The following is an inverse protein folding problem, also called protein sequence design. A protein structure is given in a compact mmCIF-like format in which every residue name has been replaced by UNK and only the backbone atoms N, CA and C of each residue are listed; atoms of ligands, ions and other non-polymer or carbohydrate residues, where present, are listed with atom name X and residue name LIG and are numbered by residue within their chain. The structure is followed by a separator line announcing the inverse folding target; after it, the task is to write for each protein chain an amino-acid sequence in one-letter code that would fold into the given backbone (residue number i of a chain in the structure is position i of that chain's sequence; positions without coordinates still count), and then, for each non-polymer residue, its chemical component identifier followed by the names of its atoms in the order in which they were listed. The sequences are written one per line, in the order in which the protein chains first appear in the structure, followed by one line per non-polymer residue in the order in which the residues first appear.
data_IF_828464812502
#
_entry.id   IF_828464812502
#
_cell.length_a   1.000
_cell.length_b   1.000
_cell.length_c   1.000
_cell.angle_alpha   90.00
_cell.angle_beta   90.00
_cell.angle_gamma   90.00
#
_symmetry.space_group_name_H-M   'P 1'
#
loop_
_entity.id
_entity.type
_entity.pdbx_description
1 polymer ?
#
# COMPACT_ATOMS: atom_id res chain seq x y z
N UNK A 1 42.82 11.02 17.39
CA UNK A 1 42.12 10.17 16.86
C UNK A 1 40.24 9.67 17.13
N UNK A 2 39.96 10.31 18.55
CA UNK A 2 38.74 10.02 18.38
C UNK A 2 37.54 10.80 17.83
N UNK A 3 37.70 12.52 17.33
CA UNK A 3 36.97 13.00 16.37
C UNK A 3 36.65 12.26 15.23
N UNK A 4 37.88 11.58 14.25
CA UNK A 4 37.66 11.34 13.00
C UNK A 4 36.90 10.17 12.86
N UNK A 5 36.51 9.19 13.64
CA UNK A 5 35.75 7.56 13.93
C UNK A 5 34.30 8.12 13.95
N UNK A 6 34.09 9.45 15.11
CA UNK A 6 32.66 10.07 15.01
C UNK A 6 32.18 10.54 14.00
N UNK A 7 33.07 11.37 13.19
CA UNK A 7 32.48 11.57 11.69
C UNK A 7 32.61 10.85 10.55
N UNK A 8 33.40 9.76 10.69
CA UNK A 8 33.35 8.57 9.64
C UNK A 8 32.29 7.83 9.75
N UNK A 9 31.62 7.54 11.25
CA UNK A 9 30.18 7.07 11.79
C UNK A 9 29.09 7.38 11.18
N UNK A 10 28.95 9.20 11.53
CA UNK A 10 28.04 9.75 10.95
C UNK A 10 27.83 10.11 9.56
N UNK A 11 28.88 10.16 8.91
CA UNK A 11 28.69 10.06 7.29
C UNK A 11 28.43 8.53 7.24
N UNK A 12 28.91 7.58 7.73
CA UNK A 12 28.09 6.47 7.17
C UNK A 12 26.83 5.74 7.68
N UNK A 13 26.76 6.73 8.66
CA UNK A 13 24.83 6.60 9.31
C UNK A 13 24.03 7.76 8.38
N UNK A 14 24.76 8.56 7.57
CA UNK A 14 23.84 9.66 6.73
C UNK A 14 23.93 9.34 5.57
N UNK A 15 24.66 8.25 4.97
CA UNK A 15 23.70 7.25 3.88
C UNK A 15 22.47 6.92 4.18
N UNK A 16 21.54 8.04 4.16
CA UNK A 16 20.08 7.39 3.49
C UNK A 16 20.04 7.37 1.91
N UNK A 17 20.29 5.95 1.80
CA UNK A 17 19.74 5.80 0.58
C UNK A 17 18.88 6.11 -0.06
N UNK A 18 18.90 7.70 -1.05
CA UNK A 18 18.26 8.17 -1.55
C UNK A 18 17.39 8.13 -2.39
N UNK A 19 16.23 8.16 -1.65
CA UNK A 19 15.33 7.50 -2.58
C UNK A 19 15.18 8.07 -4.32
N UNK A 20 15.27 6.92 -5.00
CA UNK A 20 15.19 5.98 -6.39
C UNK A 20 14.03 7.68 -6.78
N UNK A 21 13.81 8.03 -7.99
CA UNK A 21 13.00 8.76 -8.89
C UNK A 21 12.14 8.29 -9.73
N UNK A 22 12.25 6.94 -9.94
CA UNK A 22 11.50 6.20 -11.16
C UNK A 22 12.25 4.68 -11.01
N UNK A 23 11.23 3.72 -11.37
CA UNK A 23 11.23 2.27 -11.21
C UNK A 23 10.61 1.79 -12.49
N UNK A 24 10.96 0.66 -13.04
CA UNK A 24 10.48 -0.37 -13.98
C UNK A 24 10.43 -1.41 -13.85
N UNK A 25 9.76 -2.22 -13.56
CA UNK A 25 10.01 -3.75 -13.46
C UNK A 25 9.13 -4.41 -14.16
N UNK A 26 9.88 -5.42 -15.04
CA UNK A 26 9.17 -6.72 -15.42
C UNK A 26 8.40 -7.56 -14.45
N UNK A 27 9.37 -8.13 -13.99
CA UNK A 27 8.96 -9.06 -12.70
C UNK A 27 9.79 -9.59 -11.74
N UNK A 28 9.89 -9.23 -10.30
CA UNK A 28 10.45 -9.51 -9.42
C UNK A 28 11.34 -10.87 -9.37
N UNK A 29 12.65 -10.86 -9.38
CA UNK A 29 13.47 -9.76 -9.12
C UNK A 29 14.41 -9.08 -10.26
N UNK A 30 14.01 -9.09 -11.72
CA UNK A 30 13.87 -8.51 -13.41
C UNK A 30 13.20 -7.17 -12.70
N UNK A 31 13.71 -6.10 -12.03
CA UNK A 31 13.15 -4.82 -11.79
C UNK A 31 14.51 -3.76 -12.18
N UNK A 32 14.32 -2.61 -12.26
CA UNK A 32 15.33 -1.87 -12.54
C UNK A 32 16.53 -1.54 -11.33
N UNK A 33 15.38 -1.04 -10.23
CA UNK A 33 15.68 -0.90 -8.60
C UNK A 33 15.70 -1.86 -7.76
N UNK A 34 16.57 -2.11 -6.77
CA UNK A 34 16.34 -3.21 -5.91
C UNK A 34 14.95 -3.21 -5.23
N UNK A 35 14.61 -4.16 -5.20
CA UNK A 35 13.26 -4.26 -3.78
C UNK A 35 13.74 -3.86 -2.38
N UNK A 36 15.10 -3.43 -2.01
CA UNK A 36 15.33 -2.60 -0.93
C UNK A 36 15.11 -1.25 -0.84
N UNK A 37 15.21 -0.77 -2.22
CA UNK A 37 15.13 0.94 -2.58
C UNK A 37 14.24 1.37 -2.05
N UNK A 38 13.65 2.47 -1.96
CA UNK A 38 12.12 3.57 -1.75
C UNK A 38 12.97 4.04 -3.11
N UNK A 39 11.01 4.01 -3.65
CA UNK A 39 11.36 4.89 -4.60
C UNK A 39 10.12 6.50 -3.94
N UNK A 40 10.28 7.39 -5.08
CA UNK A 40 9.93 8.57 -4.56
C UNK A 40 9.63 9.58 -6.42
N UNK A 41 8.95 8.82 -6.84
CA UNK A 41 8.32 9.52 -7.90
C UNK A 41 7.41 8.70 -8.64
N UNK A 42 7.75 7.47 -10.12
CA UNK A 42 6.86 6.93 -10.73
C UNK A 42 7.58 5.90 -10.54
N UNK A 43 6.85 4.77 -9.66
CA UNK A 43 7.12 3.28 -10.07
C UNK A 43 6.04 2.74 -11.29
N UNK A 44 6.76 2.07 -12.20
CA UNK A 44 5.88 0.93 -13.22
C UNK A 44 6.15 -0.37 -13.14
N UNK A 45 4.80 -1.39 -12.84
CA UNK A 45 5.19 -2.61 -12.87
C UNK A 45 4.15 -3.30 -14.02
N UNK A 46 5.10 -4.02 -15.15
CA UNK A 46 4.44 -4.28 -16.62
C UNK A 46 4.02 -5.85 -15.51
N UNK A 47 4.62 -6.72 -14.89
CA UNK A 47 4.38 -8.00 -13.76
C UNK A 47 4.14 -7.88 -12.87
N UNK A 48 5.28 -7.81 -12.09
CA UNK A 48 5.00 -7.46 -10.60
C UNK A 48 6.33 -7.07 -10.54
N UNK A 49 6.25 -6.01 -9.42
CA UNK A 49 8.03 -5.13 -8.72
C UNK A 49 7.44 -5.44 -7.41
N UNK A 50 8.43 -5.49 -6.64
CA UNK A 50 8.68 -4.81 -5.03
C UNK A 50 9.96 -3.76 -4.99
N UNK A 51 9.34 -2.88 -3.94
CA UNK A 51 10.02 -1.95 -3.25
C UNK A 51 10.31 -1.68 -1.91
N UNK A 52 10.52 -0.71 -1.13
CA UNK A 52 10.97 -1.07 0.50
C UNK A 52 9.96 -0.02 0.54
N UNK A 53 9.79 1.44 -0.12
CA UNK A 53 8.84 2.39 0.57
C UNK A 53 9.03 2.68 -0.83
N UNK A 54 7.16 3.45 -1.33
CA UNK A 54 7.10 4.44 -2.18
C UNK A 54 6.10 5.25 -1.90
N UNK A 55 6.88 6.41 -2.73
CA UNK A 55 6.03 7.80 -2.53
C UNK A 55 5.71 8.90 -3.97
N UNK A 56 4.23 8.79 -4.14
CA UNK A 56 4.15 9.10 -5.45
C UNK A 56 3.10 8.04 -6.24
N UNK A 57 3.15 7.81 -7.89
CA UNK A 57 2.62 6.97 -8.54
C UNK A 57 3.33 5.57 -8.87
N UNK A 58 2.05 4.75 -8.40
CA UNK A 58 2.66 3.39 -8.10
C UNK A 58 1.53 2.87 -9.51
N UNK A 59 1.69 1.97 -11.05
CA UNK A 59 1.31 1.89 -12.20
C UNK A 59 1.54 0.46 -12.75
N UNK A 60 0.55 -0.58 -12.69
CA UNK A 60 0.84 -1.61 -13.19
C UNK A 60 -0.26 -2.78 -13.03
N UNK A 61 0.31 -4.43 -13.84
CA UNK A 61 -0.34 -5.58 -12.97
C UNK A 61 -0.10 -5.67 -11.47
N UNK A 62 0.88 -5.68 -10.98
CA UNK A 62 1.13 -5.83 -9.64
C UNK A 62 2.10 -5.22 -9.08
N UNK A 63 1.61 -4.70 -7.55
CA UNK A 63 2.50 -3.70 -6.93
C UNK A 63 2.63 -4.71 -5.39
N UNK A 64 3.75 -4.23 -4.91
CA UNK A 64 4.40 -5.24 -3.46
C UNK A 64 5.04 -3.70 -2.92
N UNK A 65 4.83 -3.06 -1.57
CA UNK A 65 5.40 -2.85 -1.34
C UNK A 65 5.43 -2.65 0.09
N UNK A 66 6.67 -2.77 1.25
CA UNK A 66 7.07 -3.81 2.43
C UNK A 66 7.06 -2.92 3.35
N UNK A 67 6.67 -1.55 2.78
CA UNK A 67 6.84 -0.58 4.51
C UNK A 67 6.03 0.48 4.19
N UNK A 68 6.22 1.39 4.20
CA UNK A 68 5.26 2.79 3.77
C UNK A 68 4.85 2.86 2.12
N UNK A 69 3.98 3.19 2.00
CA UNK A 69 2.84 3.86 0.87
C UNK A 69 2.56 5.12 0.86
N UNK A 70 2.74 6.11 0.19
CA UNK A 70 2.38 7.38 -0.22
C UNK A 70 1.64 7.90 -1.28
N UNK A 71 0.67 7.94 -1.60
CA UNK A 71 0.11 8.47 -3.17
C UNK A 71 -1.00 7.95 -3.64
N UNK A 72 -0.81 7.60 -5.02
CA UNK A 72 -2.17 6.53 -5.66
C UNK A 72 -1.20 5.66 -6.15
N UNK A 73 -1.79 4.37 -6.27
CA UNK A 73 -1.40 2.67 -6.98
C UNK A 73 -3.02 2.74 -7.52
N UNK A 74 -2.59 2.78 -8.76
CA UNK A 74 -3.18 1.83 -9.89
C UNK A 74 -2.71 0.67 -10.80
N UNK A 75 -3.03 -0.58 -10.15
CA UNK A 75 -2.27 -1.57 -9.98
C UNK A 75 -3.92 -3.07 -9.90
N UNK A 76 -3.62 -4.15 -10.85
CA UNK A 76 -4.92 -5.23 -11.13
C UNK A 76 -4.53 -5.93 -9.45
N UNK A 77 -2.98 -5.97 -9.13
CA UNK A 77 -2.80 -6.26 -7.46
C UNK A 77 -2.13 -5.37 -6.59
N UNK A 78 -2.70 -4.64 -5.62
CA UNK A 78 -2.10 -3.51 -5.10
C UNK A 78 -1.39 -4.61 -3.17
N UNK A 79 -0.26 -5.09 -3.10
CA UNK A 79 0.31 -5.48 -1.91
C UNK A 79 1.36 -4.57 -0.68
N UNK A 80 0.62 -3.96 0.02
CA UNK A 80 1.32 -3.30 1.25
C UNK A 80 1.14 -4.15 2.21
N UNK A 81 2.17 -3.89 2.75
CA UNK A 81 2.85 -4.62 4.04
C UNK A 81 2.63 -3.97 5.52
N UNK A 82 2.81 -2.54 5.51
CA UNK A 82 2.79 -1.59 5.79
C UNK A 82 1.82 -0.04 6.11
N UNK A 83 2.10 0.89 6.34
CA UNK A 83 1.22 2.13 6.48
C UNK A 83 0.77 2.25 4.81
N UNK A 84 -0.49 2.49 4.59
CA UNK A 84 -0.34 3.18 3.29
C UNK A 84 -1.65 4.18 3.27
N UNK A 85 -1.48 5.39 2.77
CA UNK A 85 -1.98 6.65 2.40
C UNK A 85 -2.29 7.13 1.52
N UNK A 86 -3.39 7.18 0.86
CA UNK A 86 -4.18 7.64 -0.58
C UNK A 86 -4.72 6.80 -0.93
N UNK A 87 -4.74 6.67 -2.23
CA UNK A 87 -5.62 5.74 -2.97
C UNK A 87 -5.02 4.42 -3.56
N UNK A 88 -5.62 3.69 -3.55
CA UNK A 88 -5.52 2.55 -3.96
C UNK A 88 -6.68 2.26 -5.40
N UNK A 89 -6.50 1.88 -6.35
CA UNK A 89 -7.47 1.77 -7.54
C UNK A 89 -7.03 0.33 -7.89
N UNK A 90 -8.26 -0.37 -8.25
CA UNK A 90 -7.85 -1.92 -9.16
C UNK A 90 -8.73 -1.43 -10.47
N UNK A 91 -7.75 -2.24 -11.70
CA UNK A 91 -8.22 -2.37 -13.08
C UNK A 91 -9.54 -3.07 -13.19
N UNK A 92 -10.36 -2.25 -13.49
CA UNK A 92 -12.55 -2.82 -13.13
C UNK A 92 -12.42 -3.59 -12.55
N UNK A 93 -13.18 -4.98 -12.93
CA UNK A 93 -13.73 -5.94 -12.38
C UNK A 93 -12.62 -6.93 -11.61
N UNK A 94 -11.45 -6.77 -11.82
CA UNK A 94 -10.37 -7.73 -11.32
C UNK A 94 -9.19 -7.23 -10.08
N UNK A 95 -9.29 -5.90 -9.64
CA UNK A 95 -8.46 -5.25 -8.73
C UNK A 95 -8.73 -6.00 -7.12
N UNK A 96 -7.30 -6.07 -6.97
CA UNK A 96 -7.30 -6.60 -5.48
C UNK A 96 -6.32 -5.80 -4.86
N UNK A 97 -7.01 -5.27 -3.51
CA UNK A 97 -6.04 -4.47 -2.57
C UNK A 97 -6.02 -4.77 -1.11
N UNK A 98 -4.64 -5.17 -0.70
CA UNK A 98 -4.53 -5.91 0.55
C UNK A 98 -3.48 -4.41 1.15
N UNK A 99 -3.69 -4.17 2.71
CA UNK A 99 -2.87 -3.50 3.25
C UNK A 99 -2.87 -3.62 4.71
N UNK A 100 -1.96 -3.58 5.21
CA UNK A 100 -1.85 -4.19 6.72
C UNK A 100 -2.65 -2.49 7.65
N UNK A 101 -1.88 -1.22 7.22
CA UNK A 101 -2.93 0.12 7.72
C UNK A 101 -3.15 0.66 6.18
N UNK A 102 -4.38 1.26 6.43
CA UNK A 102 -4.90 1.99 5.10
C UNK A 102 -5.38 3.04 5.83
N UNK A 103 -5.28 4.46 5.37
CA UNK A 103 -5.70 5.65 5.77
C UNK A 103 -6.26 6.06 4.39
N UNK A 104 -7.41 6.55 3.63
CA UNK A 104 -8.01 6.64 2.21
C UNK A 104 -8.85 6.00 1.59
N UNK A 105 -8.78 5.75 0.41
CA UNK A 105 -9.62 4.85 -0.55
C UNK A 105 -9.36 4.03 -0.86
N UNK A 106 -9.82 2.90 -0.67
CA UNK A 106 -9.54 1.84 -1.64
C UNK A 106 -10.71 1.45 -2.51
N UNK A 107 -10.66 1.63 -3.89
CA UNK A 107 -11.63 1.26 -4.97
C UNK A 107 -11.16 -0.17 -5.61
N UNK A 108 -11.45 -1.34 -5.12
CA UNK A 108 -11.12 -2.66 -6.18
C UNK A 108 -12.41 -3.54 -5.98
N UNK A 109 -12.12 -4.44 -6.71
CA UNK A 109 -12.99 -5.78 -6.63
C UNK A 109 -12.89 -6.48 -4.84
N UNK A 110 -11.88 -6.31 -4.46
CA UNK A 110 -11.65 -7.10 -3.08
C UNK A 110 -10.50 -5.94 -2.74
N UNK A 111 -11.32 -5.73 -1.41
CA UNK A 111 -10.69 -4.76 -0.87
C UNK A 111 -10.01 -5.32 1.03
N UNK A 112 -8.56 -5.33 1.34
CA UNK A 112 -8.30 -6.18 2.74
C UNK A 112 -7.56 -5.18 3.05
N UNK A 113 -8.23 -5.36 4.29
CA UNK A 113 -7.21 -4.09 5.35
C UNK A 113 -7.24 -4.75 6.86
N UNK A 114 -6.07 -5.65 6.97
CA UNK A 114 -5.34 -6.22 8.60
C UNK A 114 -5.68 -5.74 9.62
N UNK A 115 -5.29 -4.39 9.61
CA UNK A 115 -5.02 -3.52 10.79
C UNK A 115 -6.20 -2.56 11.38
N UNK A 116 -5.45 -1.25 10.83
CA UNK A 116 -6.42 -0.12 10.89
C UNK A 116 -6.73 0.41 9.45
N UNK A 117 -8.29 0.56 9.22
CA UNK A 117 -8.59 1.50 8.07
C UNK A 117 -9.45 2.58 8.26
N UNK A 118 -8.73 3.76 7.90
CA UNK A 118 -9.40 4.92 8.02
C UNK A 118 -9.55 5.98 6.75
N UNK A 119 -10.94 5.76 6.57
CA UNK A 119 -11.54 6.45 5.17
C UNK A 119 -12.68 5.50 4.39
N UNK A 120 -12.75 5.16 3.21
CA UNK A 120 -13.36 4.04 2.14
C UNK A 120 -12.72 3.30 1.15
N UNK A 121 -13.84 2.41 1.57
CA UNK A 121 -13.34 0.97 0.78
C UNK A 121 -15.22 1.00 -0.03
N UNK A 122 -14.78 0.55 -1.36
CA UNK A 122 -15.82 0.68 -2.51
C UNK A 122 -15.29 -0.71 -2.98
N UNK A 123 -16.03 -1.81 -3.38
CA UNK A 123 -15.84 -3.10 -3.68
C UNK A 123 -17.11 -4.20 -3.89
N UNK A 124 -16.53 -5.08 -4.72
CA UNK A 124 -17.67 -6.46 -4.08
C UNK A 124 -17.11 -7.01 -2.84
N UNK A 125 -16.18 -7.31 -2.74
CA UNK A 125 -16.14 -7.53 -0.77
C UNK A 125 -15.04 -6.58 -0.49
N UNK A 126 -15.69 -6.27 0.73
CA UNK A 126 -14.68 -5.30 1.61
C UNK A 126 -14.61 -5.91 2.98
N UNK A 127 -13.28 -6.11 3.25
CA UNK A 127 -12.67 -6.78 4.66
C UNK A 127 -11.93 -6.10 5.24
N UNK A 128 -12.36 -5.82 6.85
CA UNK A 128 -11.58 -5.30 7.66
C UNK A 128 -11.67 -5.76 8.93
N UNK A 129 -10.21 -6.64 9.18
CA UNK A 129 -9.88 -7.57 10.11
C UNK A 129 -9.49 -7.12 11.75
N UNK A 130 -8.49 -5.61 11.77
CA UNK A 130 -8.68 -4.88 12.96
C UNK A 130 -9.96 -3.94 13.46
N UNK A 131 -9.84 -2.55 13.05
CA UNK A 131 -10.94 -2.33 13.35
C UNK A 131 -10.27 -0.15 12.44
N UNK A 132 -11.04 0.41 13.11
CA UNK A 132 -10.84 1.99 12.38
C UNK A 132 -11.65 2.96 12.19
N UNK A 133 -12.00 3.68 11.92
CA UNK A 133 -12.35 4.82 11.48
C UNK A 133 -13.36 4.78 9.76
N UNK A 134 -14.25 3.92 9.69
CA UNK A 134 -14.32 3.41 8.26
C UNK A 134 -15.97 4.02 7.84
N UNK A 135 -15.88 3.78 6.42
CA UNK A 135 -17.14 3.18 5.31
C UNK A 135 -17.12 2.71 4.13
N UNK A 136 -17.70 1.54 4.19
CA UNK A 136 -17.63 0.49 3.01
C UNK A 136 -19.09 0.92 2.28
N UNK A 137 -18.44 0.90 1.07
CA UNK A 137 -19.53 0.13 0.03
C UNK A 137 -19.37 -0.80 -1.00
N UNK A 138 -20.23 -2.05 -0.99
CA UNK A 138 -20.20 -3.49 -1.42
C UNK A 138 -20.85 -4.39 -1.58
N UNK A 139 -20.85 -5.80 -2.54
CA UNK A 139 -22.38 -6.80 -1.90
C UNK A 139 -21.41 -7.30 -0.57
N UNK A 140 -20.54 -7.15 0.10
CA UNK A 140 -20.36 -8.12 1.38
C UNK A 140 -19.16 -7.19 1.70
N UNK A 141 -19.53 -6.72 3.02
CA UNK A 141 -18.63 -5.69 3.98
C UNK A 141 -18.42 -6.29 5.51
N UNK A 142 -17.52 -6.72 5.72
CA UNK A 142 -16.63 -7.70 6.74
C UNK A 142 -15.63 -6.39 7.75
N UNK A 143 -16.48 -5.98 8.69
CA UNK A 143 -15.35 -5.74 9.74
C UNK A 143 -15.59 -6.31 11.13
N UNK A 144 -15.03 -6.71 11.85
CA UNK A 144 -14.53 -7.32 13.38
C UNK A 144 -14.82 -6.31 14.15
N UNK A 145 -14.92 -4.90 13.83
CA UNK A 145 -15.44 -3.68 14.92
C UNK A 145 -16.37 -3.03 14.54
N UNK A 146 -17.05 -3.61 13.55
CA UNK A 146 -18.52 -2.82 13.03
C UNK A 146 -19.04 -2.01 14.67
N UNK A 147 -20.06 -1.20 14.31
CA UNK A 147 -20.27 -0.48 14.95
C UNK A 147 -22.38 -1.23 15.53
N UNK A 148 -21.98 -1.80 14.37
CA UNK A 148 -23.69 -2.35 14.07
C UNK A 148 -23.15 -4.51 13.92
N UNK A 149 -23.16 -4.36 13.06
CA UNK A 149 -22.92 -5.99 12.59
C UNK A 149 -21.66 -6.66 11.63
N UNK A 150 -20.98 -7.58 12.47
CA UNK A 150 -19.36 -7.62 11.88
C UNK A 150 -20.08 -8.43 10.28
N UNK A 151 -20.88 -8.18 9.73
CA UNK A 151 -21.30 -8.30 8.40
C UNK A 151 -22.30 -8.00 7.96
N UNK A 152 -22.11 -7.09 6.69
CA UNK A 152 -23.29 -5.72 5.89
C UNK A 152 -23.29 -6.35 4.91
N UNK A 153 -24.60 -6.25 4.37
CA UNK A 153 -24.66 -5.91 2.30
C UNK A 153 -24.79 -4.53 1.92
N UNK A 154 -24.09 -4.57 1.39
CA UNK A 154 -24.27 -2.93 0.56
C UNK A 154 -23.41 -1.86 0.78
N UNK A 155 -23.90 -1.44 2.43
CA UNK A 155 -23.10 -0.84 3.43
C UNK A 155 -22.62 -1.31 4.52
N UNK A 156 -20.95 -0.67 5.27
CA UNK A 156 -20.80 -0.95 6.34
C UNK A 156 -20.25 0.22 7.06
N UNK A 157 -19.70 0.36 8.38
CA UNK A 157 -18.98 1.34 8.99
C UNK A 157 -18.95 1.12 10.33
N UNK A 158 -17.39 2.25 11.04
CA UNK A 158 -17.20 2.43 12.20
C UNK A 158 -16.67 3.72 12.66
N UNK A 159 -16.90 4.14 13.52
CA UNK A 159 -17.09 5.33 13.63
C UNK A 159 -15.70 5.85 14.97
#
# INVERSE_FOLDING_TARGET
MRRSNIILMLTISLYIMAAAPFQIGLVNPVQYQNESESIKGVKLNLVHSANSSVTGLDLGFASEVRSEFTGVQFNFINLNSGNTKGAQFGWGFFGFSSAENMTGLQWNTINNTSSQMVGLQIGLLNIIQGGGKNFQFGLINYNKNSSIFFILPFINFSL
#
